data_IF_177657082949
#
_entry.id   IF_177657082949
#
_cell.length_a   1.000
_cell.length_b   1.000
_cell.length_c   1.000
_cell.angle_alpha   90.00
_cell.angle_beta   90.00
_cell.angle_gamma   90.00
#
_symmetry.space_group_name_H-M   'P 1'
#
loop_
_entity.id
_entity.type
_entity.pdbx_description
1 polymer ?
#
# COMPACT_ATOMS: atom_id res chain seq x y z
N UNK A 1 -0.70 -40.90 -46.85
CA UNK A 1 0.23 -40.19 -46.74
C UNK A 1 -0.41 -38.37 -46.35
N UNK A 2 -0.96 -37.79 -46.98
CA UNK A 2 -1.55 -36.72 -47.30
C UNK A 2 -2.49 -36.09 -45.89
N UNK A 3 -3.04 -37.45 -44.88
CA UNK A 3 -4.13 -36.71 -43.96
C UNK A 3 -3.13 -36.86 -42.78
N UNK A 4 -2.18 -37.50 -42.76
CA UNK A 4 -1.09 -37.61 -41.57
C UNK A 4 -0.48 -35.92 -41.50
N UNK A 5 -0.18 -35.66 -42.69
CA UNK A 5 0.76 -34.51 -42.40
C UNK A 5 0.04 -33.04 -41.92
N UNK A 6 -1.57 -33.40 -42.47
CA UNK A 6 -2.62 -32.31 -41.71
C UNK A 6 -2.93 -32.30 -40.15
N UNK A 7 -2.57 -33.12 -39.63
CA UNK A 7 -3.25 -33.50 -38.33
C UNK A 7 -1.73 -33.24 -37.63
N UNK A 8 -0.46 -33.30 -38.03
CA UNK A 8 0.68 -32.84 -37.15
C UNK A 8 0.68 -31.36 -37.19
N UNK A 9 0.34 -30.89 -38.25
CA UNK A 9 0.79 -29.42 -38.45
C UNK A 9 -0.48 -28.54 -37.10
N UNK A 10 -1.97 -29.33 -37.54
CA UNK A 10 -2.81 -28.81 -36.36
C UNK A 10 -2.60 -29.29 -35.19
N UNK A 11 -1.31 -29.93 -34.85
CA UNK A 11 -1.68 -30.12 -33.20
C UNK A 11 -0.17 -29.68 -32.91
N UNK A 12 0.71 -29.01 -33.61
CA UNK A 12 1.85 -28.05 -33.43
C UNK A 12 1.74 -26.55 -33.51
N UNK A 13 0.20 -26.16 -34.17
CA UNK A 13 -0.34 -24.99 -33.88
C UNK A 13 -1.04 -24.92 -33.10
N UNK A 14 -1.65 -25.54 -32.14
CA UNK A 14 -2.36 -25.69 -30.91
C UNK A 14 -1.04 -25.33 -29.67
N UNK A 15 -0.07 -26.31 -29.86
CA UNK A 15 0.90 -26.47 -28.61
C UNK A 15 1.51 -24.63 -28.47
N UNK A 16 1.78 -24.77 -29.77
CA UNK A 16 1.97 -22.70 -29.51
C UNK A 16 1.45 -21.76 -29.41
N UNK A 17 0.25 -21.78 -29.55
CA UNK A 17 -0.66 -21.01 -29.30
C UNK A 17 -1.30 -20.87 -27.66
N UNK A 18 -1.00 -21.90 -26.89
CA UNK A 18 -1.13 -22.37 -25.34
C UNK A 18 0.35 -21.99 -24.68
N UNK A 19 1.36 -22.50 -25.43
CA UNK A 19 2.73 -21.89 -24.88
C UNK A 19 2.54 -20.39 -24.99
N UNK A 20 2.66 -19.31 -25.72
CA UNK A 20 2.12 -18.21 -25.85
C UNK A 20 1.32 -17.54 -24.89
N UNK A 21 0.06 -17.98 -24.18
CA UNK A 21 -1.27 -17.64 -23.41
C UNK A 21 -0.45 -17.75 -22.28
N UNK A 22 0.54 -19.02 -21.68
CA UNK A 22 1.22 -19.19 -20.75
C UNK A 22 2.17 -18.70 -20.40
N UNK A 23 3.22 -18.51 -21.37
CA UNK A 23 3.97 -16.98 -21.08
C UNK A 23 3.67 -15.60 -20.76
N UNK A 24 2.31 -14.88 -21.78
CA UNK A 24 1.80 -13.80 -21.67
C UNK A 24 1.72 -13.61 -20.11
N UNK A 25 0.79 -14.71 -18.97
CA UNK A 25 0.52 -14.87 -18.15
C UNK A 25 1.22 -14.60 -16.66
N UNK A 26 2.90 -15.01 -17.17
CA UNK A 26 3.58 -15.50 -16.34
C UNK A 26 4.74 -14.35 -16.47
N UNK A 27 4.23 -13.01 -17.42
CA UNK A 27 5.32 -12.18 -17.44
C UNK A 27 4.07 -10.58 -16.86
N UNK A 28 3.50 -10.60 -15.97
CA UNK A 28 2.28 -9.26 -16.11
C UNK A 28 2.73 -9.62 -14.08
N UNK A 29 3.05 -10.68 -13.85
CA UNK A 29 3.13 -10.43 -12.32
C UNK A 29 4.14 -9.83 -11.77
N UNK A 30 5.36 -10.16 -12.97
CA UNK A 30 6.95 -10.01 -12.27
C UNK A 30 7.40 -8.37 -12.02
N UNK A 31 5.90 -7.63 -12.99
CA UNK A 31 6.91 -5.99 -13.21
C UNK A 31 6.49 -5.06 -11.90
N UNK A 32 5.64 -5.63 -11.06
CA UNK A 32 5.13 -5.00 -10.05
C UNK A 32 5.84 -5.47 -9.60
N UNK A 33 5.93 -6.54 -8.85
CA UNK A 33 7.07 -7.28 -7.77
C UNK A 33 8.51 -6.31 -7.96
N UNK A 34 8.79 -6.41 -8.76
CA UNK A 34 10.17 -5.89 -8.94
C UNK A 34 10.41 -4.15 -8.86
N UNK A 35 9.22 -3.62 -9.41
CA UNK A 35 8.99 -1.91 -9.09
C UNK A 35 8.89 -1.76 -7.47
N UNK A 36 8.71 -2.44 -6.88
CA UNK A 36 7.83 -2.54 -5.21
C UNK A 36 9.21 -3.29 -4.39
N UNK A 37 10.37 -3.86 -4.90
CA UNK A 37 11.36 -4.53 -5.00
C UNK A 37 12.35 -3.55 -5.03
N UNK A 38 13.00 -2.46 -5.96
CA UNK A 38 13.52 -1.72 -6.17
C UNK A 38 13.04 -0.08 -4.98
N UNK A 39 11.93 -0.33 -4.23
CA UNK A 39 11.23 0.30 -3.21
C UNK A 39 11.69 0.84 -2.02
N UNK A 40 12.57 -0.07 -1.49
CA UNK A 40 13.49 0.21 -0.54
C UNK A 40 12.22 -0.39 0.55
N UNK A 41 12.48 0.57 2.18
CA UNK A 41 12.34 -0.39 3.59
C UNK A 41 10.59 0.33 3.53
N UNK A 42 9.82 -0.13 4.32
CA UNK A 42 8.30 -0.08 4.49
C UNK A 42 8.13 0.72 5.95
N UNK A 43 7.97 1.65 6.19
CA UNK A 43 7.66 2.33 7.55
C UNK A 43 6.22 2.94 7.37
N UNK A 44 5.55 2.65 9.12
CA UNK A 44 4.32 2.91 8.95
C UNK A 44 4.19 4.09 10.00
N UNK A 45 3.48 5.12 9.67
CA UNK A 45 2.99 6.04 10.71
C UNK A 45 1.98 7.35 9.70
N UNK A 46 2.43 8.44 10.19
CA UNK A 46 1.06 9.24 9.76
C UNK A 46 1.73 10.91 9.23
N UNK A 47 1.17 11.10 8.00
CA UNK A 47 1.22 12.37 7.47
C UNK A 47 1.03 13.51 8.29
N UNK A 48 1.89 14.22 8.67
CA UNK A 48 1.60 15.77 9.61
C UNK A 48 1.64 16.55 8.52
N UNK A 49 2.33 16.86 7.52
CA UNK A 49 1.99 17.97 6.51
C UNK A 49 2.58 16.99 4.90
N UNK A 50 1.77 17.93 4.03
CA UNK A 50 2.05 17.09 2.88
C UNK A 50 2.28 18.71 1.98
N UNK A 51 3.18 19.49 1.65
CA UNK A 51 2.87 20.67 0.64
C UNK A 51 3.59 20.60 -0.81
N UNK A 52 3.83 21.13 -1.55
CA UNK A 52 3.97 21.60 -3.10
C UNK A 52 5.67 21.83 -3.10
N UNK A 53 6.47 21.50 -3.21
CA UNK A 53 8.01 21.52 -3.29
C UNK A 53 8.61 21.15 -4.62
N UNK A 54 8.79 22.32 -5.04
CA UNK A 54 9.32 22.26 -6.85
C UNK A 54 8.37 21.37 -7.55
N UNK A 55 8.65 20.13 -8.31
CA UNK A 55 7.91 19.29 -9.20
C UNK A 55 7.06 18.54 -8.34
N UNK A 56 6.99 18.22 -7.22
CA UNK A 56 6.98 17.27 -5.96
C UNK A 56 6.30 17.94 -5.18
N UNK A 57 6.18 17.09 -3.63
CA UNK A 57 6.27 17.21 -2.64
C UNK A 57 7.45 17.39 -1.61
N UNK A 58 6.87 18.09 -0.31
CA UNK A 58 7.61 17.39 0.52
C UNK A 58 6.78 17.49 1.50
N UNK A 59 6.91 15.91 2.08
CA UNK A 59 6.28 15.39 3.43
C UNK A 59 6.99 15.62 5.11
N UNK A 60 5.74 16.12 5.79
CA UNK A 60 6.60 15.61 6.95
C UNK A 60 5.86 14.62 7.61
N UNK A 61 6.61 13.39 8.13
CA UNK A 61 6.20 11.92 8.46
C UNK A 61 6.49 11.70 9.99
N UNK A 62 5.19 11.66 10.66
CA UNK A 62 5.31 10.87 12.10
C UNK A 62 5.77 9.69 11.66
N UNK A 63 6.50 8.95 12.18
CA UNK A 63 6.71 7.32 12.29
C UNK A 63 5.75 7.11 13.28
N UNK A 64 5.50 5.96 13.28
CA UNK A 64 5.23 5.14 13.96
C UNK A 64 5.44 3.07 14.06
N UNK A 65 4.58 2.40 14.88
CA UNK A 65 4.67 1.05 15.01
C UNK A 65 3.38 0.51 14.59
N UNK A 66 3.00 -0.34 13.73
CA UNK A 66 2.23 -0.82 13.42
C UNK A 66 2.12 -2.43 13.92
N UNK A 67 1.88 -2.96 14.99
CA UNK A 67 2.07 -4.83 15.41
C UNK A 67 0.64 -5.47 15.83
N UNK A 68 1.27 -6.84 15.54
CA UNK A 68 -0.40 -7.67 15.42
C UNK A 68 0.14 -9.20 16.58
N UNK A 69 -0.67 -9.77 16.98
CA UNK A 69 -0.17 -10.96 17.75
C UNK A 69 0.15 -10.48 19.19
N UNK A 70 1.28 -11.14 19.59
CA UNK A 70 1.91 -11.69 20.72
C UNK A 70 2.14 -10.10 20.96
N UNK A 71 3.15 -9.50 20.06
CA UNK A 71 3.98 -8.17 20.11
C UNK A 71 3.22 -7.18 20.33
N UNK A 72 1.88 -7.36 19.73
CA UNK A 72 0.80 -6.21 20.12
C UNK A 72 0.40 -6.14 21.10
N UNK A 73 -0.22 -7.37 21.67
CA UNK A 73 -0.83 -7.52 23.43
C UNK A 73 0.45 -7.30 24.06
N UNK A 74 1.63 -7.57 23.85
CA UNK A 74 2.97 -6.82 25.42
C UNK A 74 2.86 -5.88 25.71
N UNK A 75 3.03 -5.35 23.94
CA UNK A 75 3.05 -3.43 24.04
C UNK A 75 1.74 -2.61 24.63
N UNK A 76 0.50 -3.29 24.21
CA UNK A 76 -0.81 -2.41 24.86
C UNK A 76 -1.14 -3.03 26.60
N UNK A 77 -0.32 -4.15 26.68
CA UNK A 77 0.13 -4.31 28.40
C UNK A 77 0.42 -3.36 28.79
N UNK A 78 1.73 -2.92 28.30
CA UNK A 78 2.81 -1.70 29.04
C UNK A 78 2.67 -0.53 28.84
N UNK A 79 1.54 -0.09 27.63
CA UNK A 79 0.59 1.20 27.82
C UNK A 79 -0.50 1.10 28.93
N UNK A 80 -0.48 -0.23 29.53
CA UNK A 80 -2.06 -0.63 30.35
C UNK A 80 -3.08 -0.46 29.84
N UNK A 81 -3.24 -0.37 28.49
CA UNK A 81 -4.55 -0.75 27.64
C UNK A 81 -5.31 -2.03 27.78
N UNK A 82 -4.23 -3.12 27.90
CA UNK A 82 -4.86 -4.19 28.52
C UNK A 82 -4.21 -5.16 29.54
N UNK A 83 -4.80 -5.62 30.18
CA UNK A 83 -4.25 -6.37 30.95
C UNK A 83 -2.80 -7.76 31.05
N UNK A 84 -1.81 -7.63 31.45
CA UNK A 84 -1.16 -8.65 30.79
C UNK A 84 -1.31 -10.44 30.47
N UNK A 85 -1.34 -10.47 29.49
CA UNK A 85 -1.40 -11.73 28.74
C UNK A 85 -3.02 -11.59 28.48
N UNK A 86 -3.82 -10.53 28.50
CA UNK A 86 -5.21 -10.34 27.70
C UNK A 86 -4.79 -9.80 25.68
N UNK A 87 -5.22 -10.54 24.88
CA UNK A 87 -5.38 -10.13 23.72
C UNK A 87 -5.98 -8.35 23.28
N UNK A 88 -4.86 -7.80 22.60
CA UNK A 88 -5.63 -6.49 22.18
C UNK A 88 -7.26 -6.80 21.03
N UNK A 89 -7.87 -5.81 20.73
CA UNK A 89 -8.91 -5.71 20.01
C UNK A 89 -8.51 -6.19 18.94
N UNK A 90 -9.14 -6.53 17.47
CA UNK A 90 -8.55 -7.07 16.16
C UNK A 90 -7.48 -7.16 15.66
N UNK A 91 -6.51 -7.96 17.07
CA UNK A 91 -5.37 -8.30 16.79
C UNK A 91 -4.17 -7.30 15.76
N UNK A 92 -4.42 -6.12 16.52
CA UNK A 92 -3.09 -5.03 16.28
C UNK A 92 -3.26 -4.00 17.26
N UNK A 93 -1.99 -3.17 17.22
CA UNK A 93 -1.81 -2.62 18.30
C UNK A 93 -0.91 -0.94 17.69
N UNK A 94 -1.15 -0.12 18.06
CA UNK A 94 -0.24 0.95 17.21
C UNK A 94 0.65 1.60 18.23
N UNK A 95 1.91 1.73 17.86
CA UNK A 95 3.09 2.22 19.39
C UNK A 95 3.35 3.65 18.95
N UNK A 96 2.67 4.55 19.71
CA UNK A 96 3.21 5.97 19.05
C UNK A 96 4.81 6.72 19.79
N UNK A 97 5.69 6.55 19.25
CA UNK A 97 7.28 7.28 19.83
C UNK A 97 7.56 8.07 20.14
N UNK A 98 6.62 9.08 19.81
CA UNK A 98 6.52 10.40 19.87
C UNK A 98 8.48 10.84 19.52
N UNK A 99 8.45 10.79 18.00
CA UNK A 99 9.25 10.75 17.70
C UNK A 99 9.43 12.09 16.45
N UNK A 100 11.02 12.76 16.67
CA UNK A 100 10.81 13.93 15.57
C UNK A 100 10.69 13.42 14.07
N UNK A 101 9.56 14.26 13.79
CA UNK A 101 9.26 14.37 12.18
C UNK A 101 10.59 14.00 11.59
N UNK A 102 10.19 12.93 10.44
CA UNK A 102 10.87 12.83 9.35
C UNK A 102 10.64 13.57 7.91
N UNK A 103 11.44 13.85 7.62
CA UNK A 103 11.05 14.54 6.22
C UNK A 103 11.45 14.02 4.83
N UNK A 104 10.48 14.12 3.92
CA UNK A 104 10.66 12.79 2.38
C UNK A 104 10.35 13.75 1.75
N UNK A 105 11.14 13.73 -0.03
CA UNK A 105 10.42 14.06 -1.00
C UNK A 105 9.37 13.16 -1.44
N UNK A 106 8.36 13.58 -2.13
CA UNK A 106 7.36 13.01 -2.61
C UNK A 106 7.22 13.30 -4.20
N UNK A 107 7.61 12.80 -5.20
CA UNK A 107 7.34 12.71 -6.53
C UNK A 107 5.90 13.29 -7.02
N UNK A 108 5.27 13.58 -7.77
CA UNK A 108 3.89 13.88 -8.20
C UNK A 108 3.74 13.32 -8.86
N UNK A 109 4.25 11.82 -9.52
CA UNK A 109 3.48 10.53 -9.33
C UNK A 109 3.68 9.41 -8.71
N UNK A 110 4.31 9.58 -7.59
CA UNK A 110 4.23 8.89 -6.55
C UNK A 110 2.96 8.01 -6.52
N UNK A 111 2.94 6.33 -6.80
CA UNK A 111 1.75 6.12 -6.56
C UNK A 111 0.98 6.04 -4.80
N UNK A 112 -0.18 6.59 -5.34
CA UNK A 112 -0.80 6.37 -3.46
C UNK A 112 -2.52 5.44 -3.50
N UNK A 113 -2.51 4.73 -2.95
CA UNK A 113 -4.00 4.15 -2.40
C UNK A 113 -4.03 4.53 -1.13
N UNK A 114 -5.90 5.20 -1.29
CA UNK A 114 -6.54 4.81 -0.24
C UNK A 114 -7.66 4.12 0.22
N UNK A 115 -8.40 4.33 0.88
CA UNK A 115 -9.40 3.40 1.53
C UNK A 115 -10.98 4.17 1.22
N UNK A 116 -11.47 3.92 -0.13
CA UNK A 116 -12.91 4.21 -0.61
C UNK A 116 -13.94 3.47 0.13
N UNK A 117 -15.06 4.31 0.04
CA UNK A 117 -16.63 3.09 -0.30
C UNK A 117 -16.95 2.90 -1.11
N UNK A 118 -17.43 1.65 -1.17
CA UNK A 118 -17.94 0.75 -2.28
C UNK A 118 -19.34 0.63 -2.03
N UNK A 119 -20.15 1.52 -2.99
CA UNK A 119 -21.74 0.82 -2.85
C UNK A 119 -22.72 0.75 -1.29
N UNK A 120 -21.86 -0.44 -0.74
CA UNK A 120 -22.34 -0.82 0.48
C UNK A 120 -21.53 -0.04 1.21
N UNK A 121 -22.52 0.58 2.65
CA UNK A 121 -21.88 1.60 3.70
C UNK A 121 -20.95 0.71 4.44
N UNK A 122 -20.92 -0.42 4.41
CA UNK A 122 -19.81 -1.35 5.41
C UNK A 122 -18.81 -2.24 4.45
N UNK A 123 -18.87 -1.80 2.52
CA UNK A 123 -18.13 -2.32 2.07
C UNK A 123 -17.04 -1.33 1.30
N UNK A 124 -15.80 -1.58 1.55
CA UNK A 124 -14.34 -0.70 0.76
C UNK A 124 -13.38 -1.02 -0.50
N UNK A 125 -13.03 -0.11 -0.70
CA UNK A 125 -12.26 -0.60 -2.30
C UNK A 125 -11.15 -0.03 -1.73
N UNK A 126 -9.64 -0.24 -2.15
CA UNK A 126 -8.20 0.44 -2.25
C UNK A 126 -8.42 1.26 -3.76
N UNK A 127 -8.08 2.36 -3.28
CA UNK A 127 -8.67 3.14 -4.76
C UNK A 127 -7.27 4.33 -5.19
N UNK A 128 -6.52 4.13 -5.90
CA UNK A 128 -5.48 5.31 -6.45
C UNK A 128 -6.11 6.16 -6.40
N UNK A 129 -5.15 7.41 -6.03
CA UNK A 129 -5.52 8.96 -6.22
C UNK A 129 -4.28 9.29 -6.32
N UNK A 130 -4.17 10.31 -6.83
CA UNK A 130 -2.98 11.69 -6.77
C UNK A 130 -2.42 11.80 -5.55
N UNK A 131 -1.06 12.53 -5.78
CA UNK A 131 -0.35 13.22 -4.76
C UNK A 131 -0.77 14.04 -4.19
N UNK A 132 -1.76 15.10 -5.20
CA UNK A 132 -1.94 16.49 -4.93
C UNK A 132 -4.11 16.08 -4.20
N UNK A 133 -3.98 15.09 -4.59
CA UNK A 133 -5.44 14.92 -3.72
C UNK A 133 -5.35 14.51 -2.24
N UNK A 134 -4.15 13.42 -2.08
CA UNK A 134 -3.64 12.99 -1.34
C UNK A 134 -2.99 14.49 -0.16
N UNK A 135 -2.66 15.26 -0.97
CA UNK A 135 -2.06 16.53 -0.25
C UNK A 135 -3.25 17.62 0.57
N UNK A 136 -4.93 17.24 -0.51
CA UNK A 136 -5.95 18.10 0.18
C UNK A 136 -6.12 17.97 1.33
N UNK A 137 -6.38 16.09 1.02
CA UNK A 137 -6.62 15.31 2.67
C UNK A 137 -6.29 15.62 3.61
N UNK A 138 -5.19 15.50 3.63
CA UNK A 138 -4.16 16.21 4.58
C UNK A 138 -4.42 17.10 5.30
N UNK A 139 -4.54 18.06 4.54
CA UNK A 139 -4.94 19.86 4.44
C UNK A 139 -6.80 19.73 5.24
N UNK A 140 -7.40 18.20 5.02
CA UNK A 140 -8.87 18.20 5.80
C UNK A 140 -9.64 18.86 4.94
N UNK A 141 -9.31 18.85 3.51
CA UNK A 141 -10.65 18.79 2.33
C UNK A 141 -10.03 17.50 2.20
N UNK A 142 -11.55 17.16 1.14
CA UNK A 142 -12.38 15.88 0.61
C UNK A 142 -12.37 15.66 -0.45
N UNK A 143 -11.33 15.64 -1.50
CA UNK A 143 -11.23 15.02 -2.93
C UNK A 143 -12.07 13.82 -2.92
N UNK A 144 -12.10 12.75 -2.60
CA UNK A 144 -12.73 11.44 -2.38
C UNK A 144 -13.28 11.59 -0.66
N UNK A 145 -14.19 10.53 -1.28
CA UNK A 145 -14.87 9.88 -0.18
C UNK A 145 -14.21 8.66 1.32
N UNK A 146 -13.20 9.15 2.15
CA UNK A 146 -12.51 8.00 2.45
C UNK A 146 -13.77 7.25 3.44
N UNK A 147 -13.22 5.77 3.60
CA UNK A 147 -13.82 4.65 4.35
C UNK A 147 -13.66 5.10 5.77
N UNK A 148 -12.50 5.20 5.85
CA UNK A 148 -11.66 5.54 7.09
C UNK A 148 -10.57 6.85 7.29
N UNK A 149 -10.96 7.67 8.44
CA UNK A 149 -9.93 9.05 8.40
C UNK A 149 -8.96 8.61 7.94
N UNK A 150 -8.01 9.57 7.53
CA UNK A 150 -6.53 9.09 7.36
C UNK A 150 -5.64 9.27 8.42
N UNK A 151 -6.24 9.81 9.39
CA UNK A 151 -5.43 9.21 11.01
C UNK A 151 -5.21 8.37 11.25
N UNK A 152 -6.10 6.91 10.82
CA UNK A 152 -5.46 5.48 10.91
C UNK A 152 -4.69 5.37 10.50
N UNK A 153 -3.53 6.10 9.75
CA UNK A 153 -2.02 5.91 9.55
C UNK A 153 -1.89 5.39 8.20
N UNK A 154 -0.75 5.82 7.85
CA UNK A 154 -0.08 5.17 5.87
C UNK A 154 1.25 4.21 6.54
N UNK A 155 1.22 3.26 5.37
CA UNK A 155 2.33 2.84 5.04
C UNK A 155 2.75 4.07 3.81
N UNK A 156 4.15 4.10 3.87
CA UNK A 156 5.34 4.25 3.09
C UNK A 156 6.40 3.47 2.71
N UNK A 157 6.83 3.92 1.60
CA UNK A 157 7.59 2.62 0.85
C UNK A 157 8.98 4.38 0.61
N UNK A 158 10.22 3.68 1.39
CA UNK A 158 11.05 5.28 1.08
C UNK A 158 12.40 4.18 0.65
N UNK A 159 12.75 4.93 -0.41
CA UNK A 159 14.53 4.92 -0.91
C UNK A 159 15.27 6.20 -0.55
N UNK A 160 16.10 5.88 0.61
CA UNK A 160 17.15 7.20 1.06
C UNK A 160 16.01 7.95 1.71
N UNK A 161 15.63 9.30 0.75
CA UNK A 161 14.75 10.17 1.41
C UNK A 161 13.39 10.70 0.53
N UNK A 162 13.51 9.93 -0.47
CA UNK A 162 12.48 10.21 -1.57
C UNK A 162 11.30 8.65 -1.08
N UNK A 163 10.07 9.29 -1.12
CA UNK A 163 8.87 7.90 -1.00
C UNK A 163 8.66 7.49 -2.39
N UNK A 164 8.37 6.26 -2.48
CA UNK A 164 7.86 6.12 -4.01
C UNK A 164 6.72 5.22 -3.81
N UNK A 165 5.79 5.22 -2.56
CA UNK A 165 4.46 4.68 -2.48
C UNK A 165 3.85 4.98 -1.73
N UNK A 166 2.51 5.46 -1.43
CA UNK A 166 2.02 5.48 0.18
C UNK A 166 0.47 4.81 -0.20
N UNK A 167 0.38 3.67 1.16
CA UNK A 167 -0.89 2.93 1.33
C UNK A 167 -1.65 3.86 2.14
N UNK A 168 -2.89 3.79 2.45
CA UNK A 168 -3.63 3.69 4.00
C UNK A 168 -3.69 2.09 4.33
N UNK A 169 -3.44 2.61 5.78
CA UNK A 169 -3.73 1.13 6.35
C UNK A 169 -5.25 0.86 7.24
N UNK A 170 -5.91 -0.28 6.59
CA UNK A 170 -7.15 -0.22 7.55
C UNK A 170 -7.20 -0.63 8.56
N UNK A 171 -7.45 -0.03 9.63
CA UNK A 171 -7.73 -0.86 11.10
C UNK A 171 -9.49 -0.95 11.79
N UNK A 172 -9.22 -2.37 11.47
CA UNK A 172 -10.82 -2.85 11.81
C UNK A 172 -11.36 -2.66 13.17
#
# INVERSE_FOLDING_TARGET
MKVALIVLAVVAAAAAVTAGIFAGLYYTDDEDETAAAACGDRSFGHIATLSPDGDGYRMRFDPAWFTSGETANDAAAEDGVVEPGQPVPNDNYRIEEGHRLLTYLVPADTPVTVLTREGDPQSFGATPITVAELAQLVDGEKPVELYEPLDTGVWIRVHIDTVCAIDQQYVP
#
